data_IF_584541429146
#
_entry.id   IF_584541429146
#
_cell.length_a   1.000
_cell.length_b   1.000
_cell.length_c   1.000
_cell.angle_alpha   90.00
_cell.angle_beta   90.00
_cell.angle_gamma   90.00
#
_symmetry.space_group_name_H-M   'P 1'
#
loop_
_entity.id
_entity.type
_entity.pdbx_description
1 polymer ?
#
# COMPACT_ATOMS: atom_id res chain seq x y z
N UNK A 1 16.51 19.07 -36.19
CA UNK A 1 15.62 17.69 -36.13
C UNK A 1 16.51 16.64 -35.22
N UNK A 2 17.52 16.21 -35.54
CA UNK A 2 17.83 14.92 -35.14
C UNK A 2 18.50 14.98 -33.22
N UNK A 3 18.88 16.49 -32.72
CA UNK A 3 18.94 16.74 -31.68
C UNK A 3 17.93 16.48 -30.80
N UNK A 4 16.64 17.23 -31.38
CA UNK A 4 15.44 16.96 -30.63
C UNK A 4 15.32 15.27 -30.53
N UNK A 5 15.70 14.89 -31.55
CA UNK A 5 14.96 13.61 -31.41
C UNK A 5 15.85 12.36 -30.20
N UNK A 6 16.92 12.88 -30.73
CA UNK A 6 17.80 12.35 -29.31
C UNK A 6 17.60 12.63 -28.12
N UNK A 7 17.17 13.84 -27.85
CA UNK A 7 16.64 14.31 -26.48
C UNK A 7 15.21 13.94 -26.03
N UNK A 8 14.33 13.73 -26.90
CA UNK A 8 13.36 13.33 -27.33
C UNK A 8 13.22 11.35 -26.83
N UNK A 9 13.73 11.06 -26.96
CA UNK A 9 14.59 9.16 -27.30
C UNK A 9 15.22 9.10 -25.69
N UNK A 10 16.27 9.84 -25.21
CA UNK A 10 16.62 9.93 -24.13
C UNK A 10 15.49 10.24 -23.04
N UNK A 11 15.15 10.83 -23.02
CA UNK A 11 13.74 11.77 -22.41
C UNK A 11 12.89 10.33 -21.63
N UNK A 12 12.41 9.48 -23.08
CA UNK A 12 11.67 8.39 -22.84
C UNK A 12 12.24 7.12 -22.77
N UNK A 13 13.83 6.88 -22.45
CA UNK A 13 14.11 5.79 -22.22
C UNK A 13 14.60 5.83 -20.36
N UNK A 14 14.20 7.07 -20.09
CA UNK A 14 14.71 7.31 -18.57
C UNK A 14 12.88 6.89 -18.00
N UNK A 15 12.07 7.88 -18.59
CA UNK A 15 10.96 7.46 -17.84
C UNK A 15 10.56 5.83 -17.85
N UNK A 16 10.61 4.76 -18.87
CA UNK A 16 10.69 3.45 -19.46
C UNK A 16 11.38 2.82 -18.05
N UNK A 17 12.50 3.62 -18.20
CA UNK A 17 13.77 2.97 -16.75
C UNK A 17 12.95 2.80 -15.68
N UNK A 18 12.41 4.26 -14.88
CA UNK A 18 11.75 4.88 -14.09
C UNK A 18 10.62 3.74 -13.55
N UNK A 19 9.53 3.34 -14.04
CA UNK A 19 8.51 3.06 -14.29
C UNK A 19 8.93 0.90 -14.23
N UNK A 20 9.89 0.44 -14.81
CA UNK A 20 10.10 -0.67 -15.15
C UNK A 20 11.26 -0.76 -13.51
N UNK A 21 11.55 0.05 -13.04
CA UNK A 21 12.40 -0.05 -11.62
C UNK A 21 11.44 -0.23 -10.56
N UNK A 22 10.02 0.83 -10.63
CA UNK A 22 9.02 0.46 -9.77
C UNK A 22 8.32 -0.48 -9.37
N UNK A 23 8.02 -1.32 -10.30
CA UNK A 23 7.36 -2.40 -10.20
C UNK A 23 8.36 -3.48 -9.34
N UNK A 24 9.93 -3.16 -10.03
CA UNK A 24 10.83 -4.24 -9.02
C UNK A 24 10.92 -4.12 -7.49
N UNK A 25 10.56 -2.67 -6.93
CA UNK A 25 10.24 -2.39 -5.58
C UNK A 25 9.58 -2.91 -4.52
N UNK A 26 7.99 -3.11 -5.68
CA UNK A 26 6.70 -3.97 -4.86
C UNK A 26 6.94 -5.63 -4.81
N UNK A 27 8.09 -6.09 -4.83
CA UNK A 27 8.08 -7.22 -4.86
C UNK A 27 8.98 -7.47 -3.24
N UNK A 28 8.55 -8.40 -2.59
CA UNK A 28 8.91 -9.08 -1.28
C UNK A 28 10.47 -9.31 -1.40
N UNK A 29 11.41 -8.86 -1.12
CA UNK A 29 12.94 -9.07 -1.16
C UNK A 29 12.88 -10.62 -0.93
N UNK A 30 13.62 -11.75 -1.36
CA UNK A 30 13.62 -12.96 -1.26
C UNK A 30 14.82 -13.17 -0.57
N UNK A 31 14.34 -13.76 0.63
CA UNK A 31 14.92 -14.22 1.70
C UNK A 31 15.75 -15.66 1.36
N UNK A 32 16.92 -15.35 1.85
CA UNK A 32 18.03 -16.56 1.48
C UNK A 32 17.83 -17.72 2.51
N UNK A 33 18.67 -18.83 2.20
CA UNK A 33 17.98 -19.92 3.21
C UNK A 33 18.76 -19.71 4.24
N UNK A 34 20.07 -19.35 3.84
CA UNK A 34 21.12 -18.94 5.34
C UNK A 34 22.03 -17.88 4.77
N UNK A 35 21.87 -17.07 5.93
CA UNK A 35 22.64 -15.52 5.86
C UNK A 35 24.54 -15.91 6.31
N UNK A 36 25.45 -16.14 4.97
CA UNK A 36 27.08 -16.12 4.99
C UNK A 36 27.68 -15.12 5.65
N UNK A 37 26.84 -13.57 6.32
CA UNK A 37 27.70 -12.75 6.04
C UNK A 37 26.73 -12.14 6.72
N UNK A 38 27.15 -11.41 8.27
CA UNK A 38 26.40 -10.01 8.92
C UNK A 38 26.20 -9.04 8.05
N UNK A 39 26.85 -8.57 6.88
CA UNK A 39 26.31 -8.10 5.84
C UNK A 39 25.34 -8.03 5.16
N UNK A 40 25.21 -9.05 4.47
CA UNK A 40 24.05 -9.75 4.22
C UNK A 40 22.70 -9.94 5.01
N UNK A 41 22.83 -9.92 6.28
CA UNK A 41 21.74 -9.79 6.49
C UNK A 41 21.36 -8.26 6.95
N UNK A 42 22.34 -7.23 7.14
CA UNK A 42 21.68 -5.29 7.39
C UNK A 42 21.48 -5.05 6.09
N UNK A 43 22.28 -5.80 4.99
CA UNK A 43 21.41 -5.70 3.40
C UNK A 43 19.82 -6.15 3.33
N UNK A 44 20.01 -7.35 3.62
CA UNK A 44 18.51 -7.88 3.73
C UNK A 44 17.03 -6.88 4.34
N UNK A 45 17.98 -6.95 5.61
CA UNK A 45 16.85 -6.10 6.67
C UNK A 45 16.58 -4.38 6.32
N UNK A 46 17.78 -4.18 5.48
CA UNK A 46 17.67 -2.75 5.07
C UNK A 46 16.70 -2.92 3.69
N UNK A 47 16.44 -3.59 2.46
CA UNK A 47 15.66 -3.98 1.28
C UNK A 47 13.91 -4.63 2.39
N UNK A 48 13.72 -4.77 3.13
CA UNK A 48 12.91 -5.35 3.89
C UNK A 48 11.77 -3.94 4.67
N UNK A 49 13.06 -2.90 4.75
CA UNK A 49 12.36 -2.21 6.07
C UNK A 49 11.82 -1.15 4.58
N UNK A 50 12.86 -0.71 3.92
CA UNK A 50 11.96 -0.60 2.10
C UNK A 50 10.25 -0.36 1.70
N UNK A 51 10.95 -1.74 1.58
CA UNK A 51 9.19 -3.06 1.16
C UNK A 51 8.00 -2.50 2.01
N UNK A 52 8.16 -2.32 3.44
CA UNK A 52 6.88 -2.16 3.95
C UNK A 52 6.82 -1.14 4.15
N UNK A 53 7.80 0.11 3.98
CA UNK A 53 7.38 1.76 4.29
C UNK A 53 6.76 1.88 2.68
N UNK A 54 6.55 1.19 1.79
CA UNK A 54 5.84 1.53 0.60
C UNK A 54 4.47 0.44 1.10
N UNK A 55 4.34 -0.46 0.72
CA UNK A 55 3.54 -1.29 1.02
C UNK A 55 2.48 -1.36 2.30
N UNK A 56 3.10 -0.74 3.27
CA UNK A 56 2.48 -1.16 4.48
C UNK A 56 1.78 0.79 4.89
N UNK A 57 2.32 1.42 4.10
CA UNK A 57 1.67 3.16 4.09
C UNK A 57 0.10 2.73 3.83
N UNK A 58 -0.79 3.63 5.17
CA UNK A 58 -1.56 3.55 4.77
C UNK A 58 -2.37 4.49 3.89
N UNK A 59 -3.29 3.80 2.85
CA UNK A 59 -3.82 4.27 1.76
C UNK A 59 -5.30 4.81 2.29
N UNK A 60 -5.36 6.02 2.95
CA UNK A 60 -6.39 6.58 3.08
C UNK A 60 -7.29 7.20 2.26
N UNK A 61 -8.05 6.50 1.99
CA UNK A 61 -9.01 7.01 1.09
C UNK A 61 -9.76 8.25 1.26
N UNK A 62 -10.17 9.46 0.60
CA UNK A 62 -10.94 10.27 0.80
C UNK A 62 -12.48 9.98 1.04
N UNK A 63 -12.73 8.95 1.97
CA UNK A 63 -14.11 8.89 2.48
C UNK A 63 -14.74 9.89 1.93
N UNK A 64 -15.59 10.67 0.99
CA UNK A 64 -16.49 11.93 1.04
C UNK A 64 -17.34 11.37 1.72
N UNK A 65 -17.54 12.09 3.13
CA UNK A 65 -18.19 11.87 4.21
C UNK A 65 -17.96 11.41 5.50
N UNK A 66 -16.99 10.91 5.96
CA UNK A 66 -16.92 10.36 6.95
C UNK A 66 -15.98 11.05 7.77
N UNK A 67 -16.83 12.10 8.59
CA UNK A 67 -16.31 12.84 9.72
C UNK A 67 -15.36 12.14 10.74
N UNK A 68 -14.97 12.61 11.20
CA UNK A 68 -13.64 11.94 12.28
C UNK A 68 -14.99 11.74 13.57
N UNK A 69 -15.91 12.81 13.97
CA UNK A 69 -17.05 12.29 14.52
C UNK A 69 -18.15 11.02 14.59
N UNK A 70 -17.99 10.65 13.53
CA UNK A 70 -19.03 9.37 13.04
C UNK A 70 -18.13 8.12 13.82
N UNK A 71 -16.62 8.03 13.65
CA UNK A 71 -15.76 6.69 13.93
C UNK A 71 -15.82 6.81 15.70
N UNK A 72 -16.37 7.77 16.44
CA UNK A 72 -16.53 8.10 17.94
C UNK A 72 -17.79 8.27 18.56
N UNK A 73 -18.88 7.42 17.13
CA UNK A 73 -20.38 7.55 17.64
C UNK A 73 -20.30 6.45 18.59
N UNK A 74 -21.05 6.49 19.80
CA UNK A 74 -21.26 5.44 20.77
C UNK A 74 -22.26 4.94 19.93
N UNK A 75 -22.30 3.90 19.67
CA UNK A 75 -23.49 2.79 19.62
C UNK A 75 -24.24 2.48 21.11
N UNK A 76 -24.87 3.66 21.22
CA UNK A 76 -25.88 4.15 22.06
C UNK A 76 -27.14 3.91 21.41
N UNK A 77 -28.18 2.60 22.24
CA UNK A 77 -29.62 3.16 21.46
C UNK A 77 -30.30 2.95 20.35
N UNK A 78 -30.28 1.61 19.66
CA UNK A 78 -31.28 0.74 19.15
C UNK A 78 -31.73 -0.54 19.99
N UNK A 79 -32.34 -0.11 20.97
CA UNK A 79 -33.33 -1.15 21.68
C UNK A 79 -34.73 -0.70 21.49
N UNK A 80 -35.27 -0.86 20.15
CA UNK A 80 -36.01 -0.36 19.68
C UNK A 80 -36.95 -1.38 19.05
N UNK A 81 -37.97 -1.99 18.98
CA UNK A 81 -38.88 -2.45 18.67
C UNK A 81 -38.72 -4.13 17.65
N UNK A 82 -38.29 -4.45 18.11
CA UNK A 82 -38.21 -6.65 17.87
C UNK A 82 -38.95 -6.93 18.86
N UNK A 83 -40.64 -6.69 18.87
CA UNK A 83 -41.73 -7.46 19.47
C UNK A 83 -42.48 -8.37 18.44
N UNK A 84 -41.62 -9.29 18.46
CA UNK A 84 -41.51 -10.49 17.81
C UNK A 84 -43.25 -11.00 18.19
N UNK A 85 -44.09 -10.91 17.39
CA UNK A 85 -45.30 -11.52 17.20
C UNK A 85 -45.79 -13.01 16.98
N UNK A 86 -44.98 -14.05 18.23
CA UNK A 86 -45.72 -15.14 18.13
C UNK A 86 -46.92 -15.23 18.75
N UNK A 87 -47.64 -15.18 17.56
CA UNK A 87 -49.30 -15.03 18.16
C UNK A 87 -50.73 -15.64 17.11
N UNK A 88 -49.51 -16.48 16.40
CA UNK A 88 -50.51 -17.53 15.47
C UNK A 88 -49.77 -18.68 14.60
N UNK A 89 -50.47 -19.50 16.18
CA UNK A 89 -50.41 -21.32 15.84
C UNK A 89 -51.75 -21.71 16.08
#
# INVERSE_FOLDING_TARGET
MHKLLLVSLLVLSLAVMEVLCTEAMLTPPQRPEEFKNPNELRKYLKALNEYYAIVGRPRFGKRNGARVSDMFRPSGDDFGDYSANWGDF
#
